data_IF_561554417795
#
_entry.id   IF_561554417795
#
_cell.length_a   1.000
_cell.length_b   1.000
_cell.length_c   1.000
_cell.angle_alpha   90.00
_cell.angle_beta   90.00
_cell.angle_gamma   90.00
#
_symmetry.space_group_name_H-M   'P 1'
#
loop_
_entity.id
_entity.type
_entity.pdbx_description
1 polymer ?
#
# COMPACT_ATOMS: atom_id res chain seq x y z
N UNK A 1 41.01 -48.35 -34.02
CA UNK A 1 41.29 -48.08 -32.43
C UNK A 1 42.02 -46.92 -33.23
N UNK A 2 40.89 -45.67 -32.02
CA UNK A 2 40.01 -45.73 -31.08
C UNK A 2 39.67 -44.20 -31.39
N UNK A 3 37.90 -44.32 -30.75
CA UNK A 3 37.20 -43.68 -29.62
C UNK A 3 36.91 -42.51 -30.30
N UNK A 4 35.14 -41.94 -30.22
CA UNK A 4 34.31 -41.19 -29.97
C UNK A 4 34.00 -40.48 -28.66
N UNK A 5 34.36 -39.64 -27.61
CA UNK A 5 33.09 -38.83 -26.90
C UNK A 5 33.14 -37.85 -27.47
N UNK A 6 32.25 -37.41 -27.90
CA UNK A 6 31.04 -37.01 -27.12
C UNK A 6 30.71 -35.95 -26.20
N UNK A 7 30.46 -34.55 -26.69
CA UNK A 7 30.70 -33.59 -26.10
C UNK A 7 28.89 -32.77 -26.20
N UNK A 8 28.13 -33.34 -25.07
CA UNK A 8 27.09 -33.26 -24.94
C UNK A 8 26.61 -32.25 -24.28
N UNK A 9 27.25 -30.79 -24.98
CA UNK A 9 26.48 -29.46 -24.57
C UNK A 9 25.07 -29.34 -23.90
N UNK A 10 24.37 -29.97 -23.07
CA UNK A 10 22.82 -29.46 -22.15
C UNK A 10 23.10 -28.00 -22.45
N UNK A 11 22.18 -28.15 -23.53
CA UNK A 11 21.39 -26.98 -23.23
C UNK A 11 20.43 -26.62 -22.56
N UNK A 12 20.70 -26.50 -20.88
CA UNK A 12 20.18 -25.68 -20.15
C UNK A 12 19.07 -24.32 -20.96
N UNK A 13 17.95 -25.41 -21.03
CA UNK A 13 16.96 -24.10 -21.45
C UNK A 13 16.04 -24.67 -20.17
N UNK A 14 16.64 -23.27 -19.02
CA UNK A 14 16.29 -23.14 -18.09
C UNK A 14 14.83 -22.02 -18.96
N UNK A 15 13.81 -22.89 -18.78
CA UNK A 15 12.65 -21.90 -19.40
C UNK A 15 12.84 -20.83 -18.07
N UNK A 16 12.84 -19.06 -18.64
CA UNK A 16 12.72 -18.14 -17.85
C UNK A 16 11.22 -18.15 -17.50
N UNK A 17 10.52 -19.49 -16.41
CA UNK A 17 9.04 -18.70 -15.58
C UNK A 17 9.13 -17.53 -15.58
N UNK A 18 8.35 -16.64 -16.17
CA UNK A 18 7.99 -15.56 -15.89
C UNK A 18 7.68 -15.58 -14.37
N UNK A 19 8.15 -14.87 -13.67
CA UNK A 19 8.10 -14.27 -12.23
C UNK A 19 6.70 -14.05 -11.87
N UNK A 20 6.43 -15.27 -11.00
CA UNK A 20 4.69 -15.33 -10.97
C UNK A 20 4.42 -14.71 -10.31
N UNK A 21 3.17 -14.15 -10.01
CA UNK A 21 2.88 -13.31 -9.10
C UNK A 21 2.03 -14.16 -8.11
N UNK A 22 1.59 -14.14 -7.15
CA UNK A 22 0.89 -14.76 -5.86
C UNK A 22 -0.59 -13.74 -5.20
N UNK A 23 -1.38 -13.62 -5.46
CA UNK A 23 -2.79 -13.66 -5.06
C UNK A 23 -2.69 -14.38 -4.13
N UNK A 24 -3.10 -13.89 -2.53
CA UNK A 24 -3.90 -14.68 -1.45
C UNK A 24 -4.54 -13.90 -0.51
N UNK A 25 -6.23 -14.96 0.07
CA UNK A 25 -6.60 -14.26 0.87
C UNK A 25 -6.98 -15.42 1.77
N UNK A 26 -6.76 -14.75 3.10
CA UNK A 26 -7.20 -15.56 4.35
C UNK A 26 -8.09 -14.25 4.96
N UNK A 27 -9.41 -15.10 5.11
CA UNK A 27 -10.56 -14.21 5.48
C UNK A 27 -10.62 -15.58 7.27
N UNK A 28 -10.86 -14.54 8.73
CA UNK A 28 -10.85 -14.69 10.15
C UNK A 28 -11.58 -14.31 10.38
N UNK A 29 -12.41 -15.30 11.38
CA UNK A 29 -13.88 -14.59 12.37
C UNK A 29 -12.96 -14.52 13.66
N UNK A 30 -13.85 -14.41 14.84
CA UNK A 30 -13.15 -13.96 16.47
C UNK A 30 -13.54 -15.63 16.86
N UNK A 31 -12.37 -16.75 16.28
CA UNK A 31 -12.90 -18.15 16.20
C UNK A 31 -11.63 -18.74 16.61
N UNK A 32 -11.44 -20.03 17.04
CA UNK A 32 -10.35 -20.49 17.31
C UNK A 32 -9.88 -21.35 15.95
N UNK A 33 -9.98 -21.80 15.26
CA UNK A 33 -9.91 -21.72 14.08
C UNK A 33 -9.02 -20.79 13.01
N UNK A 34 -9.84 -20.05 12.62
CA UNK A 34 -9.18 -18.50 12.18
C UNK A 34 -7.93 -17.79 12.90
N UNK A 35 -7.86 -17.99 14.51
CA UNK A 35 -6.69 -17.99 15.22
C UNK A 35 -5.46 -18.79 14.87
N UNK A 36 -5.41 -19.65 14.83
CA UNK A 36 -4.64 -20.94 13.93
C UNK A 36 -3.95 -20.32 13.30
N UNK A 37 -5.13 -20.28 11.83
CA UNK A 37 -4.79 -20.38 10.72
C UNK A 37 -3.59 -18.34 10.61
N UNK A 38 -4.07 -17.37 11.11
CA UNK A 38 -3.37 -16.62 11.37
C UNK A 38 -2.50 -16.64 11.79
N UNK A 39 -2.07 -17.60 13.04
CA UNK A 39 -0.92 -17.52 13.71
C UNK A 39 0.07 -18.26 12.64
N UNK A 40 -0.51 -18.87 11.88
CA UNK A 40 0.17 -20.20 11.12
C UNK A 40 0.69 -19.02 9.69
N UNK A 41 0.63 -18.55 9.62
CA UNK A 41 0.84 -17.35 8.65
C UNK A 41 2.22 -17.09 8.51
N UNK A 42 2.85 -17.63 7.22
CA UNK A 42 4.49 -16.87 7.10
C UNK A 42 5.00 -15.89 7.08
N UNK A 43 3.99 -14.69 7.95
CA UNK A 43 4.38 -13.51 7.49
C UNK A 43 4.25 -13.17 9.52
N UNK A 44 5.43 -12.48 10.00
CA UNK A 44 5.41 -11.87 11.20
C UNK A 44 4.85 -10.23 11.15
N UNK A 45 3.70 -10.42 11.92
CA UNK A 45 2.59 -9.42 12.17
C UNK A 45 3.75 -8.42 13.21
N UNK A 46 4.20 -7.39 13.24
CA UNK A 46 5.08 -6.76 13.95
C UNK A 46 3.93 -6.08 15.25
N UNK A 47 4.40 -7.09 16.44
CA UNK A 47 3.40 -6.05 17.88
C UNK A 47 3.21 -7.36 18.88
N UNK A 48 2.28 -7.27 19.68
CA UNK A 48 1.94 -8.59 19.97
C UNK A 48 1.71 -9.15 19.64
N UNK A 49 1.59 -10.51 19.03
CA UNK A 49 1.08 -11.32 17.88
C UNK A 49 -0.10 -12.03 18.58
N UNK A 50 -1.65 -11.14 18.53
CA UNK A 50 -2.52 -10.64 19.05
C UNK A 50 -3.49 -10.20 18.19
N UNK A 51 -4.28 -11.66 17.47
CA UNK A 51 -5.64 -11.80 17.19
C UNK A 51 -6.59 -10.59 17.03
N UNK A 52 -6.57 -9.52 16.09
CA UNK A 52 -7.25 -8.31 16.58
C UNK A 52 -8.68 -8.24 16.36
N UNK A 53 -9.78 -9.42 16.29
CA UNK A 53 -10.91 -9.35 16.16
C UNK A 53 -11.43 -9.85 16.92
N UNK A 54 -12.51 -8.91 17.20
CA UNK A 54 -13.83 -8.71 18.48
C UNK A 54 -14.46 -10.06 17.79
N UNK A 55 -15.39 -9.93 18.98
CA UNK A 55 -16.92 -10.89 18.90
C UNK A 55 -17.34 -9.71 18.09
N UNK A 56 -18.01 -10.54 16.65
CA UNK A 56 -19.06 -9.73 15.65
C UNK A 56 -18.33 -8.83 14.57
N UNK A 57 -16.83 -9.11 14.68
CA UNK A 57 -15.77 -8.34 13.68
C UNK A 57 -15.45 -9.53 12.56
N UNK A 58 -15.08 -8.89 11.19
CA UNK A 58 -14.88 -9.80 10.42
C UNK A 58 -13.35 -9.27 9.56
N UNK A 59 -12.48 -10.19 9.99
CA UNK A 59 -11.18 -9.66 9.09
C UNK A 59 -10.78 -10.82 7.72
N UNK A 60 -10.32 -9.80 6.94
CA UNK A 60 -9.38 -10.59 5.76
C UNK A 60 -7.76 -10.28 5.25
N UNK A 61 -7.11 -10.71 5.43
CA UNK A 61 -5.75 -10.27 4.78
C UNK A 61 -5.33 -10.86 3.50
N UNK A 62 -5.14 -10.14 2.39
CA UNK A 62 -5.15 -10.02 0.88
C UNK A 62 -3.43 -9.54 0.74
N UNK A 63 -3.17 -10.25 0.40
CA UNK A 63 -1.40 -10.16 -0.28
C UNK A 63 -1.34 -10.68 -1.80
N UNK A 64 -0.43 -9.54 -2.58
CA UNK A 64 0.32 -9.35 -3.86
C UNK A 64 1.85 -9.86 -3.51
N UNK A 65 2.15 -10.87 -4.30
CA UNK A 65 3.93 -11.23 -4.13
C UNK A 65 4.46 -11.60 -5.56
N UNK A 66 5.48 -11.02 -5.40
CA UNK A 66 6.52 -11.90 -6.75
C UNK A 66 7.79 -12.04 -6.03
N UNK A 67 8.95 -12.26 -6.45
CA UNK A 67 10.23 -12.41 -5.79
C UNK A 67 10.53 -11.13 -5.41
N UNK A 68 10.65 -10.11 -6.10
CA UNK A 68 10.84 -8.99 -5.13
C UNK A 68 10.55 -8.35 -4.67
N UNK A 69 9.09 -8.60 -3.89
CA UNK A 69 8.03 -7.85 -3.14
C UNK A 69 7.12 -8.60 -2.27
N UNK A 70 6.32 -8.27 -1.42
CA UNK A 70 5.05 -8.53 -1.16
C UNK A 70 4.44 -7.53 -0.26
N UNK A 71 3.57 -7.24 -0.70
CA UNK A 71 2.18 -5.77 -0.36
C UNK A 71 1.06 -7.15 0.65
N UNK A 72 0.84 -6.42 1.57
CA UNK A 72 -0.26 -7.35 2.48
C UNK A 72 -1.20 -5.82 2.63
N UNK A 73 -1.97 -6.08 2.22
CA UNK A 73 -3.33 -5.32 3.05
C UNK A 73 -4.73 -6.05 3.97
N UNK A 74 -4.98 -5.23 4.76
CA UNK A 74 -5.45 -6.27 6.61
C UNK A 74 -7.00 -5.62 6.14
N UNK A 75 -8.11 -5.82 5.99
CA UNK A 75 -9.44 -5.60 5.88
C UNK A 75 -9.89 -5.93 7.32
N UNK A 76 -10.56 -5.00 8.04
CA UNK A 76 -11.08 -4.94 9.24
C UNK A 76 -11.95 -4.40 9.48
N UNK A 77 -13.35 -4.77 9.66
CA UNK A 77 -14.73 -4.38 9.62
C UNK A 77 -15.63 -5.22 10.38
N UNK A 78 -16.97 -4.99 10.65
CA UNK A 78 -18.21 -5.31 10.96
C UNK A 78 -19.45 -5.51 9.81
N UNK A 79 -19.65 -7.10 10.02
CA UNK A 79 -20.87 -7.20 9.30
C UNK A 79 -22.28 -6.76 9.78
N UNK A 80 -22.84 -6.76 9.23
CA UNK A 80 -24.29 -6.44 9.75
C UNK A 80 -25.37 -7.58 9.58
N UNK A 81 -26.33 -7.23 9.82
CA UNK A 81 -27.23 -8.67 10.05
C UNK A 81 -27.88 -8.97 8.56
N UNK A 82 -27.69 -8.25 7.43
CA UNK A 82 -27.91 -9.00 6.00
C UNK A 82 -26.57 -9.25 5.47
N UNK A 83 -25.42 -9.49 5.74
CA UNK A 83 -24.16 -9.68 5.66
C UNK A 83 -23.35 -8.99 5.00
N UNK A 84 -24.15 -7.43 5.31
CA UNK A 84 -23.24 -6.46 4.67
C UNK A 84 -22.07 -5.96 5.24
N UNK A 85 -20.60 -5.67 4.14
CA UNK A 85 -19.04 -6.05 5.72
C UNK A 85 -18.76 -4.54 5.41
N UNK A 86 -18.23 -3.83 6.25
CA UNK A 86 -17.97 -2.38 6.09
C UNK A 86 -16.76 -2.00 6.90
N UNK A 87 -15.45 -2.71 6.30
CA UNK A 87 -14.28 -2.86 6.69
C UNK A 87 -13.62 -1.38 5.93
N UNK A 88 -12.41 -1.27 7.45
CA UNK A 88 -11.31 -0.23 6.92
C UNK A 88 -10.06 -0.78 6.87
N UNK A 89 -9.12 -0.23 5.12
CA UNK A 89 -8.67 -0.94 4.70
C UNK A 89 -7.13 -0.34 5.21
N UNK A 90 -5.94 -1.08 5.36
CA UNK A 90 -4.49 -1.22 6.00
C UNK A 90 -3.60 -1.84 5.04
N UNK A 91 -2.24 -1.20 5.31
CA UNK A 91 -1.26 -1.96 4.43
C UNK A 91 -0.08 -2.17 5.10
N UNK A 92 -0.27 -3.15 6.04
CA UNK A 92 0.97 -3.31 6.97
C UNK A 92 2.19 -3.92 6.54
N UNK A 93 2.30 -4.19 5.16
CA UNK A 93 3.32 -4.92 4.31
C UNK A 93 3.79 -4.10 3.09
N UNK A 94 4.82 -3.58 2.43
CA UNK A 94 6.43 -3.81 3.26
C UNK A 94 6.61 -3.61 4.15
N UNK A 95 6.11 -2.52 4.46
CA UNK A 95 6.86 -1.48 6.01
C UNK A 95 5.29 -1.22 6.48
N UNK A 96 4.89 -1.27 7.73
CA UNK A 96 3.76 -0.52 9.00
C UNK A 96 4.42 0.41 9.32
N UNK A 97 5.53 1.10 8.69
CA UNK A 97 6.24 2.51 9.35
C UNK A 97 6.06 3.35 8.01
N UNK A 98 5.78 2.56 6.89
CA UNK A 98 5.68 3.39 5.47
C UNK A 98 3.88 3.72 5.02
N UNK A 99 3.57 2.76 5.10
CA UNK A 99 1.70 2.84 4.77
C UNK A 99 1.01 2.14 6.29
N UNK A 100 0.05 3.13 6.71
CA UNK A 100 -1.14 2.56 7.83
C UNK A 100 -1.13 1.36 7.63
N UNK A 101 -1.12 0.71 8.90
CA UNK A 101 -1.54 -0.89 8.99
C UNK A 101 -3.28 -1.25 9.38
N UNK A 102 -3.74 0.55 9.54
CA UNK A 102 -4.95 0.73 9.88
C UNK A 102 -5.70 1.89 9.04
N UNK A 103 -6.67 1.90 8.06
CA UNK A 103 -6.93 3.19 7.52
C UNK A 103 -5.61 3.68 6.48
N UNK A 104 -4.57 2.92 5.81
CA UNK A 104 -4.09 3.02 4.70
C UNK A 104 -4.78 3.82 3.87
N UNK A 105 -6.02 3.85 3.05
CA UNK A 105 -6.60 3.98 2.21
C UNK A 105 -8.18 4.23 2.66
N UNK A 106 -8.75 5.59 2.29
CA UNK A 106 -10.17 6.04 2.89
C UNK A 106 -10.58 6.79 1.71
N UNK A 107 -11.51 6.51 1.38
CA UNK A 107 -12.36 8.08 0.33
C UNK A 107 -13.84 8.26 1.08
N UNK A 108 -13.70 9.72 0.31
CA UNK A 108 -15.24 10.32 0.51
C UNK A 108 -15.32 11.11 -0.83
N UNK A 109 -16.82 10.80 -1.00
CA UNK A 109 -17.94 11.33 -1.83
C UNK A 109 -19.17 11.95 -1.36
N UNK A 110 -18.62 12.87 -1.27
CA UNK A 110 -19.74 14.39 -0.52
C UNK A 110 -20.08 13.61 0.86
N UNK A 111 -21.15 13.68 1.46
CA UNK A 111 -21.22 12.86 2.83
C UNK A 111 -20.96 11.88 3.05
N UNK A 112 -20.88 10.86 1.85
CA UNK A 112 -20.28 9.66 1.93
C UNK A 112 -19.01 9.31 2.22
N UNK A 113 -18.88 8.14 3.45
CA UNK A 113 -17.17 8.01 3.82
C UNK A 113 -17.42 6.35 3.05
N UNK A 114 -16.21 6.17 3.19
CA UNK A 114 -15.52 4.82 2.50
C UNK A 114 -15.82 3.38 3.77
N UNK A 115 -16.22 4.04 4.80
CA UNK A 115 -16.55 2.73 6.31
C UNK A 115 -17.83 2.75 6.17
N UNK A 116 -18.85 4.03 5.17
CA UNK A 116 -20.02 3.62 5.25
C UNK A 116 -20.86 2.89 3.95
N UNK A 117 -19.47 2.42 3.48
CA UNK A 117 -20.04 1.27 1.69
C UNK A 117 -19.39 0.06 2.02
N UNK A 118 -20.65 -0.63 2.24
CA UNK A 118 -20.41 -2.35 2.21
C UNK A 118 -19.24 -2.74 0.66
N UNK A 119 -18.38 -3.33 1.21
CA UNK A 119 -17.20 -4.20 0.57
C UNK A 119 -17.20 -5.63 0.12
N UNK A 120 -17.33 -5.83 -1.11
CA UNK A 120 -17.00 -6.91 -1.60
C UNK A 120 -15.65 -6.84 -2.15
N UNK A 121 -15.21 -7.98 -2.08
CA UNK A 121 -13.80 -8.53 -3.08
C UNK A 121 -14.37 -9.06 -3.96
N UNK A 122 -13.60 -8.20 -4.90
CA UNK A 122 -14.01 -8.54 -6.25
C UNK A 122 -13.17 -9.80 -6.94
N UNK A 123 -13.50 -10.85 -7.64
CA UNK A 123 -13.04 -12.30 -8.58
C UNK A 123 -12.04 -11.72 -9.44
N UNK A 124 -10.87 -12.45 -9.29
CA UNK A 124 -10.63 -12.79 -10.68
C UNK A 124 -9.05 -11.96 -11.08
N UNK A 125 -8.44 -11.47 -10.60
CA UNK A 125 -6.94 -11.58 -11.22
C UNK A 125 -5.58 -11.39 -10.07
N UNK A 126 -5.08 -12.21 -10.97
CA UNK A 126 -4.03 -13.63 -10.00
C UNK A 126 -2.79 -12.11 -9.33
N UNK A 127 -3.01 -11.05 -10.75
CA UNK A 127 -2.09 -9.62 -10.19
C UNK A 127 -2.40 -8.39 -9.20
N UNK A 128 -3.64 -8.74 -8.89
CA UNK A 128 -4.83 -7.90 -8.41
C UNK A 128 -5.53 -7.96 -6.72
N UNK A 129 -5.58 -6.97 -6.28
CA UNK A 129 -6.97 -6.62 -5.28
C UNK A 129 -7.60 -6.23 -6.10
N UNK A 130 -8.77 -6.54 -6.00
CA UNK A 130 -9.82 -5.09 -5.83
C UNK A 130 -10.73 -5.58 -5.55
N UNK A 131 -11.28 -4.40 -4.80
CA UNK A 131 -12.47 -4.08 -3.83
C UNK A 131 -13.69 -3.14 -4.42
N UNK A 132 -14.64 -3.72 -4.30
CA UNK A 132 -15.88 -3.11 -5.00
C UNK A 132 -17.01 -2.60 -3.85
N UNK A 133 -16.89 -1.13 -3.75
CA UNK A 133 -17.69 -0.52 -2.58
C UNK A 133 -19.26 0.06 -3.35
N UNK A 134 -20.48 -0.27 -2.57
CA UNK A 134 -21.36 -0.17 -2.57
C UNK A 134 -22.25 0.56 -1.80
N UNK A 135 -23.05 1.56 -2.09
CA UNK A 135 -24.39 1.78 -1.19
C UNK A 135 -25.48 2.76 -2.12
N UNK A 136 -26.31 2.98 -1.75
CA UNK A 136 -27.47 3.35 -2.49
C UNK A 136 -27.66 3.68 -3.44
N UNK A 137 -27.06 4.53 -3.89
CA UNK A 137 -26.73 5.65 -5.00
C UNK A 137 -25.17 5.33 -5.84
N UNK A 138 -24.15 4.72 -4.76
CA UNK A 138 -22.78 4.86 -4.89
C UNK A 138 -21.71 3.40 -5.46
N UNK A 139 -21.25 3.81 -6.21
CA UNK A 139 -20.44 2.40 -6.92
C UNK A 139 -18.90 3.06 -7.17
N UNK A 140 -18.36 2.07 -6.56
CA UNK A 140 -16.51 2.35 -6.73
C UNK A 140 -15.51 1.03 -6.82
N UNK A 141 -14.40 1.20 -7.17
CA UNK A 141 -13.56 -0.15 -7.49
C UNK A 141 -12.54 0.52 -7.37
N UNK A 142 -12.01 -0.19 -5.87
CA UNK A 142 -10.14 0.61 -6.08
C UNK A 142 -9.40 -1.03 -6.44
N UNK A 143 -9.04 -0.89 -7.29
CA UNK A 143 -8.20 -1.88 -7.69
C UNK A 143 -6.74 -1.66 -7.13
N UNK A 144 -5.55 -2.25 -6.63
CA UNK A 144 -4.03 -2.15 -6.17
C UNK A 144 -3.70 -3.66 -7.49
N UNK A 145 -2.72 -3.26 -8.02
CA UNK A 145 -1.82 -4.28 -9.23
C UNK A 145 -0.42 -3.89 -8.99
N UNK A 146 0.24 -5.63 -9.11
CA UNK A 146 1.22 -5.75 -9.00
C UNK A 146 1.64 -6.45 -10.04
N UNK A 147 3.11 -5.96 -10.95
CA UNK A 147 3.23 -6.55 -11.89
C UNK A 147 4.50 -7.45 -11.89
N UNK A 148 4.58 -8.49 -12.66
CA UNK A 148 5.73 -8.94 -12.71
C UNK A 148 7.20 -8.62 -12.64
N UNK A 149 8.13 -8.85 -11.95
CA UNK A 149 9.49 -8.13 -11.71
C UNK A 149 9.13 -6.98 -11.02
N UNK A 150 8.24 -6.56 -10.77
CA UNK A 150 8.46 -4.76 -10.50
C UNK A 150 7.51 -4.85 -8.69
N UNK A 151 8.48 -4.00 -8.10
CA UNK A 151 8.07 -3.50 -6.64
C UNK A 151 7.35 -2.30 -6.82
N UNK A 152 6.83 -1.99 -7.79
CA UNK A 152 5.60 -0.59 -7.66
C UNK A 152 4.07 -1.27 -7.66
N UNK A 153 3.49 -0.14 -6.60
CA UNK A 153 2.03 -0.99 -6.69
C UNK A 153 1.20 -0.06 -7.52
N UNK A 154 0.87 -0.21 -8.16
CA UNK A 154 -0.37 0.25 -8.69
C UNK A 154 -1.55 0.05 -8.81
N UNK A 155 -1.73 1.68 -8.60
CA UNK A 155 -3.49 1.77 -8.31
C UNK A 155 -4.62 2.63 -9.36
N UNK A 156 -5.50 2.01 -9.24
CA UNK A 156 -6.48 2.69 -9.83
C UNK A 156 -7.94 2.98 -9.10
N UNK A 157 -8.58 4.07 -9.15
CA UNK A 157 -9.65 4.22 -8.52
C UNK A 157 -10.82 4.61 -9.28
N UNK A 158 -11.92 3.79 -9.66
CA UNK A 158 -13.14 4.64 -10.57
C UNK A 158 -14.27 4.75 -9.72
N UNK A 159 -15.09 5.92 -10.25
CA UNK A 159 -16.38 6.11 -8.98
C UNK A 159 -17.59 6.38 -9.93
N UNK A 160 -18.36 6.70 -9.84
CA UNK A 160 -19.36 6.63 -9.98
C UNK A 160 -20.31 8.43 -9.43
N UNK A 161 -19.04 9.01 -8.62
CA UNK A 161 -19.73 10.38 -8.46
C UNK A 161 -17.74 11.00 -8.11
N UNK A 162 -18.07 12.15 -7.77
CA UNK A 162 -16.79 12.38 -7.58
C UNK A 162 -16.58 12.28 -6.63
N UNK A 163 -15.00 12.47 -5.87
CA UNK A 163 -14.32 11.74 -4.78
C UNK A 163 -13.40 12.33 -4.41
N UNK A 164 -12.96 12.18 -3.01
CA UNK A 164 -10.98 12.66 -2.62
C UNK A 164 -10.70 11.36 -1.90
N UNK A 165 -9.94 10.93 -2.51
CA UNK A 165 -8.93 9.39 -1.89
C UNK A 165 -8.02 9.60 -0.79
N UNK A 166 -8.04 9.29 0.26
CA UNK A 166 -6.93 9.63 1.27
C UNK A 166 -6.02 8.41 1.13
N UNK A 167 -4.95 8.67 1.23
CA UNK A 167 -3.04 7.78 1.27
C UNK A 167 -3.13 7.95 2.65
N UNK A 168 -2.65 7.14 3.81
CA UNK A 168 -2.51 7.90 4.98
C UNK A 168 -1.03 6.55 5.76
N UNK A 169 -0.26 7.52 6.18
CA UNK A 169 1.61 7.24 6.55
C UNK A 169 1.62 7.23 7.94
N UNK A 170 2.09 6.40 8.27
CA UNK A 170 2.83 6.69 10.16
C UNK A 170 4.14 6.80 10.28
N UNK A 171 4.73 7.22 11.49
CA UNK A 171 6.23 6.93 11.87
C UNK A 171 6.48 5.42 11.79
N UNK A 172 7.69 5.67 10.93
CA UNK A 172 8.69 4.96 11.61
C UNK A 172 8.56 4.46 12.87
N UNK A 173 8.52 3.55 13.77
CA UNK A 173 8.93 3.45 15.39
C UNK A 173 9.69 3.09 15.40
N UNK A 174 10.76 3.55 16.43
CA UNK A 174 11.33 2.87 17.26
C UNK A 174 10.87 2.77 19.04
N UNK A 175 10.70 1.40 19.69
CA UNK A 175 10.48 1.02 20.50
C UNK A 175 10.80 2.03 22.03
N UNK A 176 10.38 2.91 21.62
CA UNK A 176 10.80 4.04 22.92
C UNK A 176 9.41 4.91 23.33
N UNK A 177 8.62 4.10 23.45
CA UNK A 177 7.11 5.16 23.42
C UNK A 177 6.58 6.11 22.66
N UNK A 178 5.58 6.23 22.46
CA UNK A 178 4.98 7.80 21.71
C UNK A 178 5.75 8.95 21.97
N UNK A 179 6.22 9.04 23.18
CA UNK A 179 6.77 10.77 23.73
C UNK A 179 8.36 10.75 23.14
N UNK A 180 8.99 10.09 23.26
CA UNK A 180 10.59 9.59 22.87
C UNK A 180 10.45 9.73 21.06
N UNK A 181 9.50 8.92 20.45
CA UNK A 181 9.43 8.72 19.28
C UNK A 181 9.39 10.38 18.64
N UNK A 182 7.94 11.13 19.21
CA UNK A 182 7.47 12.58 18.78
C UNK A 182 8.50 13.56 18.79
N UNK A 183 9.48 13.68 19.35
CA UNK A 183 10.63 14.29 19.74
C UNK A 183 11.65 14.01 18.53
N UNK A 184 11.77 13.00 18.09
CA UNK A 184 12.96 12.42 17.34
C UNK A 184 11.80 12.71 16.18
N UNK A 185 10.74 12.66 15.81
CA UNK A 185 10.22 12.62 14.35
C UNK A 185 10.36 13.86 14.01
N UNK A 186 10.84 14.18 12.67
CA UNK A 186 10.86 14.48 11.78
C UNK A 186 10.53 14.96 10.36
N UNK A 187 9.39 14.73 9.88
CA UNK A 187 8.46 14.33 8.78
C UNK A 187 8.82 15.45 7.95
N UNK A 188 9.27 15.08 6.32
CA UNK A 188 9.07 15.66 5.07
C UNK A 188 8.38 15.11 4.18
N UNK A 189 8.16 16.16 3.17
CA UNK A 189 7.73 15.82 2.06
C UNK A 189 8.13 16.40 1.38
N UNK A 190 9.02 15.92 -0.45
CA UNK A 190 9.92 16.09 -0.81
C UNK A 190 8.86 15.89 -2.31
N UNK A 191 8.70 16.95 -3.19
CA UNK A 191 7.90 16.92 -4.28
C UNK A 191 9.10 17.27 -5.62
N UNK A 192 8.77 17.08 -7.07
CA UNK A 192 9.29 17.34 -7.95
C UNK A 192 10.43 19.00 -8.10
N UNK A 193 9.27 19.93 -7.52
CA UNK A 193 9.79 20.90 -7.27
C UNK A 193 10.28 21.91 -5.83
N UNK A 194 9.97 20.74 -5.39
CA UNK A 194 9.95 21.76 -3.61
C UNK A 194 10.44 20.67 -2.88
N UNK A 195 10.43 21.09 -1.06
CA UNK A 195 10.54 20.29 0.27
C UNK A 195 9.00 21.03 0.88
N UNK A 196 8.22 20.52 1.11
CA UNK A 196 7.44 20.94 1.80
C UNK A 196 7.31 20.63 3.29
N UNK A 197 7.12 21.44 4.18
CA UNK A 197 7.34 21.24 5.97
C UNK A 197 6.08 21.19 6.14
N UNK A 198 5.79 20.91 7.76
CA UNK A 198 4.85 21.00 8.26
C UNK A 198 3.57 21.95 7.83
N UNK A 199 2.02 20.94 7.70
CA UNK A 199 0.77 21.77 7.32
C UNK A 199 0.61 21.01 6.05
N UNK A 200 -0.62 22.10 5.85
CA UNK A 200 -1.62 21.44 4.72
C UNK A 200 -1.46 22.24 3.04
N UNK A 201 -0.50 21.73 2.24
CA UNK A 201 0.06 22.17 0.79
C UNK A 201 -0.85 21.71 0.00
N UNK A 202 -1.42 22.21 -1.30
CA UNK A 202 -1.70 21.60 -2.27
C UNK A 202 -0.76 21.93 -3.26
N UNK A 203 -1.04 20.62 -4.34
CA UNK A 203 -0.03 20.87 -5.16
C UNK A 203 0.14 21.05 -6.57
N UNK A 204 0.93 21.67 -7.56
CA UNK A 204 0.90 22.00 -8.46
C UNK A 204 0.77 20.98 -9.15
N UNK A 205 0.39 20.81 -10.84
CA UNK A 205 0.47 20.04 -11.93
C UNK A 205 2.07 19.02 -12.39
N UNK A 206 2.96 20.19 -11.76
CA UNK A 206 3.93 19.86 -12.42
C UNK A 206 4.89 18.85 -10.80
N UNK A 207 4.24 19.02 -9.99
CA UNK A 207 3.78 17.76 -8.52
C UNK A 207 3.60 16.55 -9.06
N UNK A 208 4.24 15.92 -9.32
CA UNK A 208 3.28 14.52 -9.81
C UNK A 208 3.67 13.15 -9.22
N UNK A 209 4.50 13.57 -7.95
CA UNK A 209 4.71 12.62 -6.79
C UNK A 209 4.92 13.31 -5.58
N UNK A 210 5.00 12.72 -4.52
CA UNK A 210 4.97 12.90 -3.10
C UNK A 210 5.78 11.93 -2.71
N UNK A 211 7.06 12.40 -2.09
CA UNK A 211 8.46 11.42 -1.58
C UNK A 211 8.12 12.22 -0.13
N UNK A 212 7.64 10.65 1.17
CA UNK A 212 7.63 10.90 2.49
C UNK A 212 8.94 10.27 3.30
N UNK A 213 9.34 11.03 4.11
CA UNK A 213 10.18 10.32 4.81
C UNK A 213 10.92 11.09 5.78
N UNK A 214 11.23 10.43 7.23
CA UNK A 214 11.79 11.29 8.46
C UNK A 214 13.83 11.80 8.04
N UNK A 215 13.74 12.73 8.59
CA UNK A 215 15.03 12.64 8.64
C UNK A 215 16.12 11.44 10.06
N UNK A 216 15.61 11.35 11.05
CA UNK A 216 16.23 10.31 12.04
C UNK A 216 15.94 8.89 12.15
N UNK A 217 14.92 8.54 11.10
CA UNK A 217 14.86 7.16 10.76
C UNK A 217 14.71 6.63 9.53
N UNK A 218 16.02 6.79 9.03
CA UNK A 218 17.09 6.06 7.78
C UNK A 218 17.68 4.96 7.89
N UNK A 219 17.38 3.92 6.70
CA UNK A 219 18.07 3.13 7.18
C UNK A 219 19.45 2.90 7.05
N UNK A 220 20.09 4.13 6.05
CA UNK A 220 21.27 4.50 5.88
C UNK A 220 22.26 4.76 7.70
N UNK A 221 21.45 4.86 8.40
CA UNK A 221 21.55 4.87 10.09
C UNK A 221 21.44 3.69 10.55
N UNK A 222 21.02 2.97 10.13
CA UNK A 222 20.46 1.27 11.13
C UNK A 222 18.74 1.88 11.68
N UNK A 223 18.01 2.67 11.41
CA UNK A 223 16.83 3.45 12.06
C UNK A 223 15.82 3.41 11.10
N UNK A 224 14.72 2.80 11.34
CA UNK A 224 13.54 3.01 10.85
C UNK A 224 13.37 1.77 9.34
N UNK A 225 12.49 1.59 8.47
CA UNK A 225 12.22 0.87 7.97
C UNK A 225 12.34 1.09 6.35
N UNK A 226 12.92 2.57 5.97
CA UNK A 226 12.94 3.52 4.77
C UNK A 226 11.58 4.48 4.56
N UNK A 227 11.58 4.92 3.76
CA UNK A 227 10.70 5.82 3.19
C UNK A 227 9.21 5.29 1.96
N UNK A 228 8.85 5.95 1.98
CA UNK A 228 7.16 5.82 0.88
C UNK A 228 7.30 7.04 -0.24
N UNK A 229 6.84 6.49 -1.34
CA UNK A 229 5.89 7.85 -1.82
C UNK A 229 4.83 7.48 -2.59
N UNK A 230 4.15 8.22 -3.44
CA UNK A 230 3.00 8.55 -4.26
C UNK A 230 3.71 8.87 -5.78
N UNK A 231 3.30 8.56 -6.52
CA UNK A 231 2.71 9.31 -7.82
C UNK A 231 1.59 9.06 -8.31
N UNK A 232 0.90 10.44 -8.75
CA UNK A 232 -0.48 10.25 -9.45
C UNK A 232 -0.64 11.23 -10.70
N UNK A 233 -1.86 10.84 -11.56
CA UNK A 233 -1.66 11.63 -12.53
C UNK A 233 -2.55 13.01 -12.57
N UNK A 234 -2.12 14.10 -12.80
CA UNK A 234 -2.17 15.02 -12.03
C UNK A 234 -3.42 15.95 -13.68
N UNK A 235 -3.45 15.07 -14.45
CA UNK A 235 -4.70 15.25 -15.65
C UNK A 235 -5.46 14.31 -14.97
N UNK A 236 -6.10 14.03 -14.16
CA UNK A 236 -7.03 12.88 -13.75
C UNK A 236 -7.34 13.49 -12.05
N UNK A 237 -6.27 13.79 -11.37
CA UNK A 237 -6.60 14.29 -10.18
C UNK A 237 -6.23 15.23 -9.40
N UNK A 238 -6.65 16.16 -8.49
CA UNK A 238 -5.98 17.24 -7.80
C UNK A 238 -5.79 16.96 -6.70
N UNK A 239 -4.37 16.79 -6.69
CA UNK A 239 -3.45 16.40 -5.45
C UNK A 239 -3.23 17.68 -3.99
N UNK A 240 -3.59 16.92 -2.70
CA UNK A 240 -2.39 17.98 -1.95
C UNK A 240 -1.81 16.82 -0.39
N UNK A 241 -0.95 17.41 0.05
CA UNK A 241 -0.52 16.80 1.02
C UNK A 241 -0.38 17.21 2.42
N UNK A 242 -1.15 16.77 3.53
CA UNK A 242 -0.44 17.14 4.81
C UNK A 242 0.31 16.46 5.35
N UNK A 243 1.44 17.04 5.70
CA UNK A 243 2.44 16.85 6.59
C UNK A 243 2.34 17.30 8.14
N UNK A 244 2.24 16.29 9.38
CA UNK A 244 2.60 16.19 10.47
C UNK A 244 3.24 15.27 11.06
N UNK A 245 3.81 15.62 12.47
CA UNK A 245 4.64 14.97 12.65
C UNK A 245 4.84 13.64 13.56
N UNK A 246 3.14 13.09 13.27
CA UNK A 246 2.61 11.77 13.46
C UNK A 246 2.41 11.20 12.25
N UNK A 247 1.44 11.89 11.33
CA UNK A 247 0.95 11.20 10.05
C UNK A 247 1.20 12.27 8.93
N UNK A 248 1.63 11.06 7.55
CA UNK A 248 1.57 12.29 6.62
C UNK A 248 0.35 12.15 5.53
N UNK A 249 -0.58 12.28 5.17
CA UNK A 249 -2.14 12.11 4.36
C UNK A 249 -1.75 12.76 3.09
N UNK A 250 -1.46 11.99 1.86
CA UNK A 250 -1.84 12.61 0.59
C UNK A 250 -2.89 12.22 0.21
N UNK A 251 -3.90 13.30 -0.12
CA UNK A 251 -5.33 13.43 -0.90
C UNK A 251 -5.41 14.10 -2.42
N UNK A 252 -6.19 12.90 -3.03
CA UNK A 252 -6.12 12.96 -4.40
C UNK A 252 -7.91 13.15 -4.84
N UNK A 253 -8.55 14.06 -5.33
CA UNK A 253 -9.30 14.54 -5.57
C UNK A 253 -9.67 14.71 -7.18
N UNK A 254 -10.54 14.02 -7.47
CA UNK A 254 -11.42 13.61 -8.89
C UNK A 254 -12.59 13.21 -9.07
N UNK A 255 -12.67 13.06 -10.46
CA UNK A 255 -13.85 12.09 -10.97
C UNK A 255 -13.63 11.17 -11.72
N UNK A 256 -14.62 10.16 -11.74
CA UNK A 256 -14.56 9.17 -12.94
C UNK A 256 -13.14 8.52 -12.43
N UNK A 257 -11.98 8.34 -13.21
CA UNK A 257 -10.88 7.27 -13.21
C UNK A 257 -9.95 8.35 -12.53
N UNK A 258 -9.34 7.69 -11.46
CA UNK A 258 -7.76 8.03 -10.82
C UNK A 258 -7.10 6.85 -10.98
N UNK A 259 -5.10 7.11 -11.22
CA UNK A 259 -4.33 6.29 -11.17
C UNK A 259 -3.39 7.16 -10.61
N UNK A 260 -2.61 6.37 -9.42
CA UNK A 260 -1.36 6.09 -8.68
C UNK A 260 -0.68 4.76 -9.01
N UNK A 261 0.66 5.29 -8.38
CA UNK A 261 1.57 4.26 -8.07
C UNK A 261 1.97 4.43 -6.69
N UNK A 262 2.22 3.39 -6.16
CA UNK A 262 2.56 3.86 -4.81
C UNK A 262 4.12 2.98 -4.68
N UNK A 263 5.02 3.60 -3.93
CA UNK A 263 6.14 3.18 -3.37
C UNK A 263 6.50 2.78 -1.95
N UNK A 264 6.90 1.84 -1.90
CA UNK A 264 7.15 1.20 -0.34
C UNK A 264 8.45 0.92 -0.55
N UNK A 265 9.62 2.09 -0.61
CA UNK A 265 11.06 1.67 -0.24
C UNK A 265 11.50 1.11 0.89
N UNK A 266 11.44 0.03 1.30
CA UNK A 266 11.40 -0.85 2.84
C UNK A 266 13.04 -1.75 2.08
N UNK A 267 13.72 -1.05 3.16
CA UNK A 267 14.84 -1.16 3.41
C UNK A 267 16.06 -0.04 2.28
N UNK A 268 15.56 0.90 1.93
CA UNK A 268 16.24 1.88 1.32
C UNK A 268 16.51 2.65 1.93
N UNK A 269 18.17 3.19 1.72
CA UNK A 269 17.73 4.95 2.47
C UNK A 269 17.00 6.16 1.73
N UNK A 270 17.08 7.05 2.49
CA UNK A 270 16.11 8.07 1.84
C UNK A 270 16.75 8.58 0.56
N UNK A 271 17.89 9.23 0.57
CA UNK A 271 18.73 9.66 -0.53
C UNK A 271 18.59 8.20 -1.83
N UNK A 272 18.68 7.22 -1.36
CA UNK A 272 18.64 6.48 -2.67
C UNK A 272 17.38 6.34 -3.20
N UNK A 273 16.42 5.97 -2.59
CA UNK A 273 14.61 6.57 -2.96
C UNK A 273 14.71 7.79 -3.38
N UNK A 274 14.74 8.75 -2.81
CA UNK A 274 14.38 10.04 -3.75
C UNK A 274 15.50 10.41 -4.92
N UNK A 275 16.55 9.51 -5.14
CA UNK A 275 17.16 9.42 -6.43
C UNK A 275 16.48 8.33 -7.65
N UNK A 276 16.08 7.46 -6.98
CA UNK A 276 15.31 6.41 -7.95
C UNK A 276 14.34 7.35 -8.00
N UNK A 277 13.21 7.97 -7.53
CA UNK A 277 12.07 8.75 -8.48
C UNK A 277 12.43 9.62 -9.02
N UNK A 278 13.41 10.59 -8.94
CA UNK A 278 14.13 11.70 -9.68
C UNK A 278 14.59 10.87 -11.14
N UNK A 279 14.82 9.74 -11.00
CA UNK A 279 15.19 8.82 -12.25
C UNK A 279 14.15 8.46 -13.02
N UNK A 280 12.80 8.68 -12.74
CA UNK A 280 11.50 7.87 -13.20
C UNK A 280 11.17 9.20 -14.65
N UNK A 281 11.31 8.28 -15.27
CA UNK A 281 10.90 8.99 -16.81
C UNK A 281 9.33 8.67 -16.59
N UNK A 282 8.20 9.76 -16.82
CA UNK A 282 7.41 9.62 -16.31
C UNK A 282 6.02 10.51 -17.42
N UNK A 283 5.50 9.95 -18.42
CA UNK A 283 4.48 10.25 -19.22
C UNK A 283 2.84 9.56 -18.78
N UNK A 284 2.68 11.12 -18.87
CA UNK A 284 1.09 11.13 -18.84
C UNK A 284 0.26 10.71 -20.44
N UNK A 285 -0.46 9.50 -20.15
CA UNK A 285 -1.36 9.08 -21.64
C UNK A 285 -2.79 9.42 -21.09
#
# INVERSE_FOLDING_TARGET
MTSIPGLLCLLLLGTLQAAEITATRLDFRADEQSRLRFLAQPVTWWGRNQYPVKPGERGTVLTLANPRVKYAFMLLGREDADGAWFPAVGMPKPSKANWSSTGFFEFQAGDLHSRRCSVAIGEGQDDAIVLLYRSSDFQAEARWQLLPDDDRLFFTFAANRPYTLHFTTYPSSYGGSWSAGQKLRQRFAVTPTRTLAEGKHPLQAAEYYVFLAYHYFDPAQNRGEGPCALLYHPGQSRAEVLVQNYSCRISLSGSGRCAAVLFDFHGLANTAALEYLRALSVEFQ
#
